data_IF_705960309145
#
_entry.id   IF_705960309145
#
_cell.length_a   1.000
_cell.length_b   1.000
_cell.length_c   1.000
_cell.angle_alpha   90.00
_cell.angle_beta   90.00
_cell.angle_gamma   90.00
#
_symmetry.space_group_name_H-M   'P 1'
#
loop_
_entity.id
_entity.type
_entity.pdbx_description
1 polymer ?
#
# COMPACT_ATOMS: atom_id res chain seq x y z
N UNK A 1 15.75 -21.55 53.61
CA UNK A 1 15.61 -20.35 52.50
C UNK A 1 16.39 -20.70 51.67
N UNK A 2 15.54 -21.59 50.16
CA UNK A 2 16.45 -21.91 49.44
C UNK A 2 16.05 -20.74 47.93
N UNK A 3 17.00 -19.96 47.94
CA UNK A 3 16.89 -19.15 46.57
C UNK A 3 17.01 -19.63 45.33
N UNK A 4 15.83 -20.11 45.17
CA UNK A 4 15.73 -20.29 43.30
C UNK A 4 16.29 -19.68 42.63
N UNK A 5 17.44 -20.08 42.29
CA UNK A 5 18.08 -19.26 40.71
C UNK A 5 17.26 -19.22 39.66
N UNK A 6 16.11 -18.11 39.39
CA UNK A 6 15.05 -18.09 38.22
C UNK A 6 16.37 -17.85 37.17
N UNK A 7 16.19 -18.34 35.67
CA UNK A 7 16.93 -17.96 34.95
C UNK A 7 16.38 -16.60 34.55
N UNK A 8 17.25 -15.55 34.70
CA UNK A 8 16.97 -14.13 33.99
C UNK A 8 16.90 -13.91 32.84
N UNK A 9 18.30 -14.73 32.48
CA UNK A 9 18.50 -14.62 30.48
C UNK A 9 17.72 -14.78 29.59
N UNK A 10 16.93 -15.65 29.87
CA UNK A 10 15.91 -16.03 28.40
C UNK A 10 14.68 -15.36 28.66
N UNK A 11 13.69 -14.54 29.37
CA UNK A 11 12.88 -13.69 28.95
C UNK A 11 13.33 -12.69 28.11
N UNK A 12 14.13 -11.98 27.92
CA UNK A 12 14.26 -10.90 27.09
C UNK A 12 15.09 -11.01 25.73
N UNK A 13 15.15 -12.10 25.56
CA UNK A 13 15.61 -12.90 23.64
C UNK A 13 14.11 -13.35 23.16
N UNK A 14 13.07 -13.45 23.42
CA UNK A 14 11.76 -13.95 22.80
C UNK A 14 11.01 -12.53 22.52
N UNK A 15 10.94 -11.31 23.45
CA UNK A 15 10.21 -10.09 23.30
C UNK A 15 10.82 -9.40 21.86
N UNK A 16 12.34 -9.67 21.64
CA UNK A 16 13.10 -8.57 20.38
C UNK A 16 12.41 -9.27 19.00
N UNK A 17 12.05 -10.85 19.38
CA UNK A 17 11.76 -11.52 18.15
C UNK A 17 10.52 -11.23 17.48
N UNK A 18 9.82 -11.19 18.53
CA UNK A 18 7.88 -10.71 17.95
C UNK A 18 7.76 -9.14 17.82
N UNK A 19 8.79 -8.40 18.40
CA UNK A 19 8.54 -6.96 17.88
C UNK A 19 9.47 -6.77 16.86
N UNK A 20 10.16 -7.46 16.07
CA UNK A 20 10.78 -7.30 14.61
C UNK A 20 9.47 -7.86 13.73
N UNK A 21 8.55 -8.95 13.62
CA UNK A 21 7.59 -9.97 13.04
C UNK A 21 6.68 -8.69 12.62
N UNK A 22 6.19 -8.32 13.88
CA UNK A 22 5.01 -7.31 14.24
C UNK A 22 5.35 -6.35 13.08
N UNK A 23 6.77 -5.32 13.29
CA UNK A 23 7.07 -4.47 12.04
C UNK A 23 6.89 -4.78 10.88
N UNK A 24 7.26 -5.85 10.56
CA UNK A 24 7.16 -6.08 9.33
C UNK A 24 6.20 -6.34 8.17
N UNK A 25 5.51 -7.21 9.60
CA UNK A 25 3.72 -7.68 9.10
C UNK A 25 3.12 -6.58 8.46
N UNK A 26 3.01 -5.24 9.60
CA UNK A 26 2.71 -3.73 9.44
C UNK A 26 2.75 -3.12 8.13
N UNK A 27 3.88 -3.41 7.95
CA UNK A 27 4.77 -2.62 6.64
C UNK A 27 4.53 -3.03 5.01
N UNK A 28 4.52 -4.60 5.31
CA UNK A 28 3.99 -5.26 4.38
C UNK A 28 1.91 -5.05 3.91
N UNK A 29 1.51 -4.94 5.27
CA UNK A 29 -0.41 -4.61 5.47
C UNK A 29 -0.22 -3.36 4.54
N UNK A 30 0.51 -1.92 5.04
CA UNK A 30 1.08 -0.75 4.62
C UNK A 30 1.03 -0.75 2.98
N UNK A 31 1.79 -1.39 2.47
CA UNK A 31 2.36 -1.18 1.02
C UNK A 31 1.09 -2.14 -0.03
N UNK A 32 0.48 -3.63 0.56
CA UNK A 32 -0.53 -3.84 0.13
C UNK A 32 -1.74 -3.09 0.10
N UNK A 33 -2.35 -2.67 1.49
CA UNK A 33 -3.16 -1.48 1.23
C UNK A 33 -3.13 -0.45 0.17
N UNK A 34 -1.84 0.15 -0.06
CA UNK A 34 -1.32 1.20 -0.81
C UNK A 34 -1.46 0.65 -2.46
N UNK A 35 -0.93 -0.40 -2.62
CA UNK A 35 -1.00 -1.29 -4.32
C UNK A 35 -2.48 -1.25 -4.61
N UNK A 36 -3.59 -1.51 -3.57
CA UNK A 36 -4.75 -1.34 -4.06
C UNK A 36 -5.78 -0.16 -3.76
N UNK A 37 -5.63 0.71 -3.51
CA UNK A 37 -6.29 1.46 -3.32
C UNK A 37 -5.60 2.60 -4.83
N UNK A 38 -4.46 2.24 -5.35
CA UNK A 38 -3.56 2.78 -6.46
C UNK A 38 -4.47 1.70 -7.73
N UNK A 39 -4.52 0.29 -7.33
CA UNK A 39 -5.39 -0.41 -8.36
C UNK A 39 -7.00 0.06 -8.78
N UNK A 40 -7.55 0.47 -7.75
CA UNK A 40 -8.75 0.42 -7.61
C UNK A 40 -9.02 2.16 -8.31
N UNK A 41 -7.98 3.31 -8.12
CA UNK A 41 -8.16 4.34 -9.10
C UNK A 41 -7.82 4.15 -10.46
N UNK A 42 -6.90 3.46 -10.50
CA UNK A 42 -6.38 3.42 -11.88
C UNK A 42 -7.68 2.45 -12.54
N UNK A 43 -8.79 1.38 -12.30
CA UNK A 43 -10.17 1.00 -12.76
C UNK A 43 -10.92 2.08 -13.09
N UNK A 44 -10.99 2.87 -11.80
CA UNK A 44 -12.15 4.11 -12.35
C UNK A 44 -11.78 5.20 -13.12
N UNK A 45 -9.80 5.65 -13.30
CA UNK A 45 -9.73 6.36 -14.26
C UNK A 45 -9.72 5.81 -15.37
N UNK A 46 -9.59 4.68 -15.72
CA UNK A 46 -10.04 3.91 -16.97
C UNK A 46 -11.10 4.17 -17.36
N UNK A 47 -12.44 3.59 -16.42
CA UNK A 47 -13.59 3.78 -17.15
C UNK A 47 -14.69 5.66 -17.35
N UNK A 48 -14.04 6.40 -16.41
CA UNK A 48 -13.84 7.70 -16.80
C UNK A 48 -13.36 8.39 -17.93
N UNK A 49 -12.37 7.72 -18.97
CA UNK A 49 -11.83 7.87 -19.74
C UNK A 49 -12.58 7.20 -20.88
N UNK A 50 -13.05 5.87 -20.64
CA UNK A 50 -13.79 5.65 -21.35
C UNK A 50 -15.21 5.88 -21.69
N UNK A 51 -15.86 6.59 -20.66
CA UNK A 51 -16.97 7.27 -20.69
C UNK A 51 -17.01 8.12 -21.45
N UNK A 52 -15.70 9.44 -21.70
CA UNK A 52 -15.86 10.46 -21.98
C UNK A 52 -14.99 10.30 -23.36
N UNK A 53 -14.69 9.30 -23.82
CA UNK A 53 -14.35 9.19 -25.30
C UNK A 53 -15.97 8.75 -25.84
N UNK A 54 -16.71 8.07 -24.96
CA UNK A 54 -18.20 7.67 -26.21
C UNK A 54 -18.73 8.81 -25.56
N UNK A 55 -18.83 10.08 -24.64
CA UNK A 55 -19.56 11.40 -24.82
C UNK A 55 -19.56 11.76 -26.22
N UNK A 56 -17.70 12.09 -26.46
CA UNK A 56 -17.23 13.05 -27.38
C UNK A 56 -16.92 12.28 -28.85
N UNK A 57 -17.47 10.92 -29.23
CA UNK A 57 -17.98 10.26 -30.27
C UNK A 57 -16.21 10.00 -30.67
N UNK A 58 -15.81 9.39 -29.67
CA UNK A 58 -14.05 9.29 -30.17
C UNK A 58 -13.79 8.27 -29.91
N UNK A 59 -13.23 6.70 -30.70
CA UNK A 59 -13.19 6.18 -30.13
C UNK A 59 -11.92 5.54 -29.21
N UNK A 60 -12.32 4.62 -28.10
CA UNK A 60 -11.48 4.24 -27.14
C UNK A 60 -10.74 3.15 -27.42
N UNK A 61 -9.66 3.46 -27.26
CA UNK A 61 -8.52 2.44 -27.92
C UNK A 61 -8.07 1.46 -26.74
N UNK A 62 -6.95 0.42 -27.49
CA UNK A 62 -6.21 0.09 -26.19
C UNK A 62 -4.98 0.87 -25.41
N UNK A 63 -4.50 1.48 -26.32
CA UNK A 63 -3.69 2.46 -25.99
C UNK A 63 -3.57 3.22 -24.64
N UNK A 64 -5.39 4.03 -25.36
CA UNK A 64 -5.24 4.99 -24.58
C UNK A 64 -6.33 4.51 -23.02
N UNK A 65 -6.79 3.23 -23.33
CA UNK A 65 -6.73 2.41 -21.97
C UNK A 65 -5.48 1.84 -21.13
N UNK A 66 -4.74 1.66 -21.66
CA UNK A 66 -3.40 1.47 -21.08
C UNK A 66 -2.67 2.83 -20.46
N UNK A 67 -3.16 3.50 -21.19
CA UNK A 67 -2.56 5.34 -20.77
C UNK A 67 -3.47 5.59 -19.27
N UNK A 68 -4.41 5.63 -19.09
CA UNK A 68 -5.43 6.40 -18.16
C UNK A 68 -5.44 5.26 -17.11
N UNK A 69 -5.06 3.93 -17.32
CA UNK A 69 -5.05 2.67 -15.98
C UNK A 69 -3.65 3.26 -15.66
N UNK A 70 -2.81 3.44 -16.51
CA UNK A 70 -1.16 3.29 -15.72
C UNK A 70 -0.88 5.04 -14.83
N UNK A 71 -1.71 6.12 -15.67
CA UNK A 71 -1.68 6.69 -15.32
C UNK A 71 -2.47 7.28 -13.89
N UNK A 72 -3.79 7.01 -13.75
CA UNK A 72 -4.40 7.25 -12.17
C UNK A 72 -4.09 5.74 -11.28
N UNK A 73 -3.01 4.60 -11.76
CA UNK A 73 -2.24 3.92 -10.67
C UNK A 73 -1.13 4.99 -10.43
N UNK A 74 -0.68 5.28 -11.07
CA UNK A 74 0.67 5.93 -10.54
C UNK A 74 0.53 7.45 -9.79
N UNK A 75 -0.63 8.17 -10.53
CA UNK A 75 -0.97 9.52 -9.39
C UNK A 75 -1.59 8.87 -8.04
N UNK A 76 -2.49 8.25 -7.67
CA UNK A 76 -2.50 7.31 -6.52
C UNK A 76 -1.30 7.32 -6.12
N UNK A 77 -0.51 5.93 -6.30
CA UNK A 77 0.70 5.88 -5.69
C UNK A 77 1.50 6.78 -5.10
N UNK A 78 1.73 8.14 -6.07
CA UNK A 78 2.34 9.06 -5.66
C UNK A 78 1.51 9.89 -4.32
N UNK A 79 0.24 10.08 -4.50
CA UNK A 79 -0.59 11.10 -3.74
C UNK A 79 -0.24 10.33 -2.55
N UNK A 80 -0.27 8.83 -2.34
CA UNK A 80 -0.47 8.33 -0.93
C UNK A 80 0.93 8.22 -0.29
N UNK A 81 1.51 7.96 -1.26
CA UNK A 81 3.43 7.72 -1.18
C UNK A 81 3.61 9.24 -0.19
N UNK A 82 3.27 10.14 -0.84
CA UNK A 82 3.30 11.73 -0.13
C UNK A 82 2.51 11.91 1.56
N UNK A 83 1.68 11.57 1.15
CA UNK A 83 0.53 11.54 2.04
C UNK A 83 1.50 10.77 3.59
N UNK A 84 1.82 9.62 3.54
CA UNK A 84 2.66 8.46 4.16
C UNK A 84 3.67 9.34 4.82
N UNK A 85 4.77 10.09 4.01
CA UNK A 85 5.94 10.74 4.20
C UNK A 85 5.27 11.93 5.47
N UNK A 86 4.63 12.72 4.80
CA UNK A 86 4.06 13.59 5.80
C UNK A 86 3.21 13.51 6.91
N UNK A 87 2.68 12.28 6.94
CA UNK A 87 2.34 11.91 7.95
C UNK A 87 2.92 11.01 9.33
N UNK A 88 4.49 11.30 9.23
CA UNK A 88 5.08 10.70 9.75
C UNK A 88 6.14 11.88 10.73
N UNK A 89 5.56 13.43 10.04
CA UNK A 89 6.32 14.54 10.48
C UNK A 89 5.40 14.65 11.45
#
# INVERSE_FOLDING_TARGET
MNTQNVNVRTAAQESSRKMGEGRISHLVNSLTSLIRTAHHEAIFTEACAEEAHMHYGLKFGVTERVYARLSGFLQELKSQFISYVRGKK
#
